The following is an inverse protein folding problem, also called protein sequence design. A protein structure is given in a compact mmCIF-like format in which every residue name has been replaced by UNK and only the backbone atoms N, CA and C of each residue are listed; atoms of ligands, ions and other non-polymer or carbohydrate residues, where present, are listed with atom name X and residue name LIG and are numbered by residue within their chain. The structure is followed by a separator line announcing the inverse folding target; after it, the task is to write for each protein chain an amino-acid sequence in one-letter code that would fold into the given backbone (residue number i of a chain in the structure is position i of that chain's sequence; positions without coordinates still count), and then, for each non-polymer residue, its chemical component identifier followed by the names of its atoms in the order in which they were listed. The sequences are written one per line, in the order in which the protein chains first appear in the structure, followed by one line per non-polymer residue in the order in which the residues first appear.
data_IF_247503151906
#
_entry.id   IF_247503151906
#
_cell.length_a   1.000
_cell.length_b   1.000
_cell.length_c   1.000
_cell.angle_alpha   90.00
_cell.angle_beta   90.00
_cell.angle_gamma   90.00
#
_symmetry.space_group_name_H-M   'P 1'
#
loop_
_entity.id
_entity.type
_entity.pdbx_description
1 polymer ?
#
# COMPACT_ATOMS: atom_id res chain seq x y z
N UNK A 1 -33.37 7.76 -4.35
CA UNK A 1 -32.69 7.67 -5.92
C UNK A 1 -31.15 7.79 -5.09
N UNK A 2 -30.49 6.48 -5.53
CA UNK A 2 -28.89 6.52 -5.13
C UNK A 2 -28.48 8.03 -5.86
N UNK A 3 -27.24 8.72 -5.46
CA UNK A 3 -26.48 9.69 -5.85
C UNK A 3 -25.61 9.40 -7.09
N UNK A 4 -25.44 10.07 -8.10
CA UNK A 4 -25.35 9.46 -9.18
C UNK A 4 -23.60 9.86 -9.50
N UNK A 5 -22.86 10.75 -8.12
CA UNK A 5 -21.56 10.89 -8.12
C UNK A 5 -20.51 10.17 -7.13
N UNK A 6 -21.40 8.91 -6.16
CA UNK A 6 -19.80 8.38 -5.54
C UNK A 6 -19.84 7.41 -5.85
N UNK A 7 -19.01 7.47 -7.30
CA UNK A 7 -18.18 5.96 -8.01
C UNK A 7 -17.02 5.94 -7.70
N UNK A 8 -16.54 4.83 -6.10
CA UNK A 8 -15.50 4.97 -5.91
C UNK A 8 -14.57 4.65 -6.31
N UNK A 9 -13.84 5.22 -6.73
CA UNK A 9 -12.21 5.46 -7.47
C UNK A 9 -11.68 4.04 -7.40
N UNK A 10 -11.72 3.09 -7.98
CA UNK A 10 -10.63 1.85 -7.47
C UNK A 10 -9.39 2.25 -7.80
N UNK A 11 -8.79 2.53 -7.03
CA UNK A 11 -7.19 2.60 -7.02
C UNK A 11 -6.74 1.10 -7.51
N UNK A 12 -6.03 1.06 -8.61
CA UNK A 12 -5.33 0.13 -8.78
C UNK A 12 -4.50 -0.78 -7.80
N UNK A 13 -3.69 -1.68 -6.77
CA UNK A 13 -3.06 -2.07 -6.07
C UNK A 13 -1.66 -2.22 -6.77
N UNK A 14 -0.73 -1.58 -6.32
CA UNK A 14 0.44 -1.39 -6.59
C UNK A 14 0.99 -3.41 -7.01
N UNK A 15 1.97 -3.30 -8.13
CA UNK A 15 2.36 -4.88 -7.99
C UNK A 15 3.55 -4.78 -6.92
N UNK A 16 3.83 -6.14 -6.33
CA UNK A 16 4.41 -6.82 -4.79
C UNK A 16 4.45 -5.48 -3.94
N UNK A 17 3.01 -5.08 -3.84
CA UNK A 17 2.61 -4.30 -2.58
C UNK A 17 3.30 -5.04 -1.36
N UNK A 18 3.97 -4.51 -0.19
CA UNK A 18 4.42 -4.39 1.30
C UNK A 18 3.19 -4.81 1.86
N UNK A 19 2.25 -4.26 1.74
CA UNK A 19 0.62 -4.61 2.21
C UNK A 19 0.16 -5.55 2.34
N UNK A 20 0.23 -6.20 0.52
CA UNK A 20 -0.47 -7.86 0.46
C UNK A 20 0.28 -8.70 0.52
N UNK A 21 2.07 -8.43 0.51
CA UNK A 21 2.59 -9.51 0.39
C UNK A 21 2.96 -10.01 1.94
N UNK A 22 2.87 -9.13 2.59
CA UNK A 22 3.31 -9.09 4.15
C UNK A 22 1.95 -9.29 5.26
N UNK A 23 1.33 -9.19 4.69
CA UNK A 23 -0.05 -8.83 5.47
C UNK A 23 -1.62 -9.52 5.10
N UNK A 24 -1.86 -8.73 3.83
CA UNK A 24 -3.25 -9.03 3.32
C UNK A 24 -3.52 -10.23 2.69
N UNK A 25 -2.54 -11.02 1.91
CA UNK A 25 -2.37 -12.31 1.64
C UNK A 25 -2.69 -13.22 2.78
N UNK A 26 -2.26 -12.95 3.80
CA UNK A 26 -2.00 -13.79 5.01
C UNK A 26 -3.16 -14.09 5.68
N UNK A 27 -4.28 -12.77 5.59
CA UNK A 27 -5.45 -12.78 6.46
C UNK A 27 -6.13 -13.05 5.28
N UNK A 28 -6.36 -13.12 4.08
CA UNK A 28 -7.35 -13.73 3.26
C UNK A 28 -6.63 -15.16 3.40
N UNK A 29 -5.70 -15.65 3.61
CA UNK A 29 -5.63 -17.46 3.57
C UNK A 29 -6.62 -17.87 4.64
N UNK A 30 -7.06 -17.26 5.49
CA UNK A 30 -8.37 -18.18 6.53
C UNK A 30 -7.83 -19.07 7.16
N UNK A 31 -6.53 -19.45 7.06
CA UNK A 31 -6.18 -20.62 8.02
C UNK A 31 -5.66 -20.48 8.95
N UNK A 32 -5.11 -19.47 10.04
CA UNK A 32 -4.77 -19.64 11.58
C UNK A 32 -5.83 -19.52 12.61
N UNK A 33 -5.34 -20.70 13.51
CA UNK A 33 -6.05 -20.55 14.64
C UNK A 33 -5.62 -20.00 15.94
N UNK A 34 -6.43 -19.77 16.78
CA UNK A 34 -5.99 -19.06 18.23
C UNK A 34 -4.95 -19.71 19.26
N UNK A 35 -4.42 -20.72 18.95
CA UNK A 35 -4.01 -21.50 19.59
C UNK A 35 -3.22 -21.12 20.65
N UNK A 36 -3.03 -21.70 22.19
CA UNK A 36 -2.03 -21.52 22.47
C UNK A 36 -1.62 -19.99 23.50
N UNK A 37 -2.23 -18.97 23.26
CA UNK A 37 -2.33 -17.88 23.63
C UNK A 37 -3.92 -17.52 24.64
N UNK A 38 -3.52 -17.63 25.56
CA UNK A 38 -5.23 -16.67 26.64
C UNK A 38 -5.85 -15.57 26.04
N UNK A 39 -5.08 -14.59 25.89
CA UNK A 39 -5.17 -13.27 25.94
C UNK A 39 -5.91 -13.17 24.58
N UNK A 40 -5.64 -13.89 23.44
CA UNK A 40 -5.74 -13.96 22.18
C UNK A 40 -7.49 -14.44 22.53
N UNK A 41 -7.51 -16.14 22.65
CA UNK A 41 -8.39 -16.38 22.98
C UNK A 41 -9.90 -15.67 24.09
N UNK A 42 -9.25 -15.02 24.82
CA UNK A 42 -9.97 -14.05 25.55
C UNK A 42 -10.74 -12.79 24.27
N UNK A 43 -9.69 -12.30 23.50
CA UNK A 43 -10.91 -11.39 22.32
C UNK A 43 -11.64 -11.88 21.66
N UNK A 44 -11.04 -13.10 21.00
CA UNK A 44 -11.69 -14.02 20.32
C UNK A 44 -13.23 -14.30 20.80
N UNK A 45 -13.05 -14.73 21.95
CA UNK A 45 -14.64 -14.94 23.18
C UNK A 45 -15.14 -13.61 22.97
N UNK A 46 -14.56 -12.27 23.33
CA UNK A 46 -14.58 -11.06 23.13
C UNK A 46 -15.98 -10.71 21.65
N UNK A 47 -14.99 -10.68 21.05
CA UNK A 47 -15.64 -10.28 19.52
C UNK A 47 -16.65 -10.99 19.03
N UNK A 48 -16.12 -12.77 19.44
CA UNK A 48 -17.63 -13.45 19.22
C UNK A 48 -18.57 -12.92 19.58
N UNK A 49 -18.94 -12.60 20.82
CA UNK A 49 -19.72 -12.39 21.63
C UNK A 49 -20.43 -10.74 20.91
N UNK A 50 -19.25 -9.77 21.19
CA UNK A 50 -20.12 -8.39 20.62
C UNK A 50 -20.39 -8.53 19.08
N UNK A 51 -19.99 -9.14 17.90
CA UNK A 51 -19.90 -9.55 16.73
C UNK A 51 -21.76 -10.30 16.55
N UNK A 52 -22.01 -11.20 18.05
CA UNK A 52 -23.05 -12.03 17.53
C UNK A 52 -24.34 -11.47 17.48
N UNK A 53 -24.48 -10.68 18.22
CA UNK A 53 -25.86 -9.36 17.18
C UNK A 53 -26.31 -8.76 16.31
N UNK A 54 -25.29 -8.88 15.41
CA UNK A 54 -25.42 -8.14 14.16
C UNK A 54 -25.04 -9.45 12.90
N UNK A 55 -26.36 -9.04 11.98
CA UNK A 55 -26.77 -9.89 11.08
C UNK A 55 -25.80 -10.01 10.19
N UNK A 56 -25.41 -8.75 9.79
CA UNK A 56 -24.83 -8.45 8.18
C UNK A 56 -22.83 -8.73 9.15
N UNK A 57 -22.56 -9.24 10.06
CA UNK A 57 -21.49 -9.89 10.43
C UNK A 57 -20.99 -11.43 10.85
N UNK A 58 -22.51 -11.88 10.50
CA UNK A 58 -22.25 -13.42 10.48
C UNK A 58 -21.26 -14.04 9.75
N UNK A 59 -21.56 -13.88 8.58
CA UNK A 59 -20.51 -14.86 7.11
C UNK A 59 -19.15 -14.13 7.24
N UNK A 60 -19.04 -12.77 7.84
CA UNK A 60 -17.29 -12.55 7.73
C UNK A 60 -17.14 -12.95 9.60
N UNK A 61 -17.81 -13.24 10.28
CA UNK A 61 -17.36 -13.40 11.74
C UNK A 61 -16.06 -14.45 12.13
N UNK A 62 -15.96 -15.92 11.65
CA UNK A 62 -14.94 -16.36 11.41
C UNK A 62 -13.85 -15.50 10.61
N UNK A 63 -14.26 -15.44 9.40
CA UNK A 63 -12.66 -14.61 8.57
C UNK A 63 -11.95 -13.93 9.46
N UNK A 64 -12.69 -12.11 10.49
CA UNK A 64 -11.99 -11.92 11.64
C UNK A 64 -11.62 -12.07 12.26
N UNK A 65 -11.87 -13.54 13.22
CA UNK A 65 -11.14 -14.20 14.40
C UNK A 65 -10.54 -14.96 13.66
N UNK A 66 -10.41 -15.67 12.13
CA UNK A 66 -8.56 -15.89 11.71
C UNK A 66 -7.62 -15.16 11.55
N UNK A 67 -7.97 -13.80 10.46
CA UNK A 67 -7.22 -12.96 10.92
C UNK A 67 -6.91 -12.13 12.43
N UNK A 68 -7.49 -11.66 12.65
CA UNK A 68 -6.63 -11.19 14.67
C UNK A 68 -6.25 -12.42 14.72
N UNK A 69 -5.99 -14.20 14.99
CA UNK A 69 -5.19 -15.24 14.89
C UNK A 69 -4.20 -14.96 14.06
N UNK A 70 -3.90 -15.09 12.94
CA UNK A 70 -3.07 -14.67 12.20
C UNK A 70 -1.88 -13.57 12.52
N UNK A 71 -2.51 -11.92 12.52
CA UNK A 71 -2.26 -11.35 13.00
C UNK A 71 -0.81 -11.17 14.38
N UNK A 72 -1.87 -12.18 15.17
CA UNK A 72 -0.95 -12.12 16.83
C UNK A 72 -0.44 -13.31 16.16
N UNK A 73 0.22 -14.20 15.29
CA UNK A 73 1.37 -15.44 14.89
C UNK A 73 2.04 -14.53 14.28
N UNK A 74 2.11 -13.53 13.52
CA UNK A 74 3.43 -12.70 13.44
C UNK A 74 4.77 -12.49 13.67
N UNK A 75 5.62 -12.53 13.74
CA UNK A 75 6.85 -12.48 14.69
C UNK A 75 7.59 -10.89 13.70
N UNK A 76 7.83 -10.14 14.16
CA UNK A 76 8.85 -9.12 13.92
C UNK A 76 10.03 -10.23 12.98
N UNK A 77 10.32 -9.46 11.80
CA UNK A 77 11.72 -9.88 10.96
C UNK A 77 12.44 -8.99 11.26
N UNK A 78 13.57 -9.33 11.51
CA UNK A 78 14.61 -8.94 11.66
C UNK A 78 15.22 -7.66 10.67
N UNK A 79 14.28 -8.03 9.24
CA UNK A 79 14.63 -7.36 8.10
C UNK A 79 13.64 -6.19 7.73
N UNK A 80 12.60 -5.86 9.04
CA UNK A 80 11.35 -5.28 8.38
C UNK A 80 10.57 -4.92 10.34
N UNK A 81 11.69 -4.55 10.94
CA UNK A 81 10.69 -4.24 12.34
C UNK A 81 9.61 -2.81 11.95
N UNK A 82 9.47 -2.02 11.88
CA UNK A 82 8.42 -1.13 11.32
C UNK A 82 7.03 -1.50 10.85
N UNK A 83 7.60 -2.55 10.03
CA UNK A 83 6.01 -2.83 9.08
C UNK A 83 5.09 -3.52 10.55
N UNK A 84 6.27 -4.46 10.94
CA UNK A 84 5.35 -5.58 12.25
C UNK A 84 4.89 -4.68 13.34
N UNK A 85 5.67 -3.37 13.50
CA UNK A 85 4.83 -2.49 14.17
C UNK A 85 3.14 -2.04 13.92
N UNK A 86 3.07 -1.86 12.65
CA UNK A 86 1.81 -1.62 12.06
C UNK A 86 1.14 -2.71 11.70
N UNK A 87 1.35 -4.07 12.11
CA UNK A 87 0.44 -5.20 11.64
C UNK A 87 -1.10 -5.10 12.03
N UNK A 88 -0.97 -4.75 13.41
CA UNK A 88 -2.51 -4.24 13.76
C UNK A 88 -3.43 -3.30 13.42
N UNK A 89 -2.95 -1.98 12.50
CA UNK A 89 -3.04 -1.35 11.68
C UNK A 89 -3.70 -1.94 10.65
N UNK A 90 -2.66 -3.06 9.60
CA UNK A 90 -3.34 -3.63 8.79
C UNK A 90 -4.53 -4.57 8.64
N UNK A 91 -4.46 -5.33 10.06
CA UNK A 91 -5.86 -5.74 10.47
C UNK A 91 -6.91 -5.07 10.96
N UNK A 92 -7.16 -3.90 11.23
CA UNK A 92 -8.14 -2.99 11.96
C UNK A 92 -8.55 -2.59 9.92
N UNK A 93 -7.26 -1.92 9.39
CA UNK A 93 -8.37 -1.45 8.14
C UNK A 93 -9.06 -2.98 6.82
N UNK A 94 -8.52 -4.03 7.04
CA UNK A 94 -8.64 -5.53 6.63
C UNK A 94 -10.04 -5.38 6.87
N UNK A 95 -10.54 -6.28 8.27
CA UNK A 95 -11.65 -5.77 8.84
C UNK A 95 -12.60 -5.12 8.66
N UNK A 96 -12.33 -3.58 8.99
CA UNK A 96 -13.07 -2.25 7.84
C UNK A 96 -13.55 -2.91 6.54
N UNK A 97 -12.67 -2.66 5.83
CA UNK A 97 -12.99 -2.69 4.23
C UNK A 97 -13.89 -4.21 4.22
N UNK A 98 -13.64 -5.76 4.69
CA UNK A 98 -14.26 -6.69 4.45
C UNK A 98 -15.84 -6.28 5.00
N UNK A 99 -15.90 -5.59 6.35
CA UNK A 99 -17.13 -5.09 6.84
C UNK A 99 -17.93 -3.75 6.16
N UNK A 100 -17.33 -3.25 5.11
CA UNK A 100 -18.07 -2.10 4.50
C UNK A 100 -18.73 -2.49 3.50
N UNK A 101 -17.76 -3.94 2.75
CA UNK A 101 -18.92 -4.29 2.07
C UNK A 101 -20.66 -5.15 2.30
N UNK A 102 -20.71 -5.04 3.59
CA UNK A 102 -22.15 -6.10 4.09
C UNK A 102 -22.74 -5.12 4.89
N UNK A 103 -22.23 -4.04 6.04
CA UNK A 103 -23.09 -2.94 6.59
C UNK A 103 -23.33 -1.73 5.85
N UNK A 104 -24.32 -1.09 6.38
CA UNK A 104 -24.63 0.47 6.28
C UNK A 104 -23.53 1.43 6.97
N UNK A 105 -23.77 2.56 6.60
CA UNK A 105 -23.20 3.53 6.92
C UNK A 105 -22.74 3.76 8.87
N UNK A 106 -24.19 3.48 9.68
CA UNK A 106 -24.41 3.40 10.88
C UNK A 106 -23.87 2.16 11.52
N UNK A 107 -24.17 0.96 11.33
CA UNK A 107 -23.70 -0.02 12.00
C UNK A 107 -22.42 -0.30 11.68
N UNK A 108 -22.04 0.26 10.37
CA UNK A 108 -20.47 0.03 9.85
C UNK A 108 -19.79 0.62 10.90
N UNK A 109 -20.04 2.12 11.42
CA UNK A 109 -18.95 2.98 12.10
C UNK A 109 -19.17 2.17 13.66
N UNK A 110 -20.08 2.19 14.21
CA UNK A 110 -20.81 1.25 15.59
C UNK A 110 -19.67 0.29 15.13
N UNK A 111 -19.57 -0.79 14.60
CA UNK A 111 -19.21 -1.95 14.68
C UNK A 111 -17.68 -1.76 14.19
N UNK A 112 -16.90 -0.74 13.68
CA UNK A 112 -15.80 -0.67 13.42
C UNK A 112 -14.96 -0.30 14.46
N UNK A 113 -15.62 0.41 15.27
CA UNK A 113 -14.96 1.44 16.67
C UNK A 113 -14.89 0.45 17.93
N UNK A 114 -16.05 -0.31 18.20
CA UNK A 114 -16.01 -1.70 18.86
C UNK A 114 -14.82 -2.62 18.68
N UNK A 115 -14.50 -3.12 17.35
CA UNK A 115 -13.54 -3.74 16.91
C UNK A 115 -11.83 -2.90 17.32
N UNK A 116 -12.12 -2.05 17.26
CA UNK A 116 -10.86 -0.97 17.36
C UNK A 116 -10.71 -1.09 19.11
N UNK A 117 -11.66 -0.52 19.71
CA UNK A 117 -11.33 -1.45 21.34
C UNK A 117 -11.19 -2.33 21.35
N UNK A 118 -11.41 -3.44 21.10
CA UNK A 118 -10.88 -4.88 21.54
C UNK A 118 -9.63 -5.11 21.11
N UNK A 119 -9.53 -4.60 19.85
CA UNK A 119 -7.79 -4.81 19.20
C UNK A 119 -7.24 -4.73 20.44
N UNK A 120 -7.32 -3.19 20.48
CA UNK A 120 -6.32 -2.37 21.49
C UNK A 120 -5.97 -2.89 23.00
N UNK A 121 -7.16 -3.55 23.59
CA UNK A 121 -6.71 -3.75 24.61
C UNK A 121 -5.70 -4.99 24.53
N UNK A 122 -5.34 -5.83 23.42
CA UNK A 122 -4.65 -6.78 23.30
C UNK A 122 -2.73 -6.31 22.72
N UNK A 123 -3.00 -5.51 21.34
CA UNK A 123 -2.07 -5.21 20.71
C UNK A 123 -1.37 -4.19 20.72
N UNK A 124 -1.89 -2.97 22.11
CA UNK A 124 -0.91 -2.10 22.62
C UNK A 124 -0.20 -2.92 23.68
N UNK A 125 -0.50 -3.82 24.47
CA UNK A 125 0.54 -4.36 25.22
C UNK A 125 1.74 -5.33 24.62
N UNK A 126 1.37 -5.51 22.91
CA UNK A 126 2.09 -6.51 22.74
C UNK A 126 2.88 -5.94 21.19
N UNK A 127 3.31 -4.32 21.61
CA UNK A 127 3.87 -3.08 20.74
C UNK A 127 3.32 -2.90 19.32
N UNK A 128 2.08 -2.90 19.40
CA UNK A 128 1.19 -2.31 18.18
C UNK A 128 -0.04 -1.45 18.60
N UNK A 129 0.46 -0.47 18.16
CA UNK A 129 -0.47 0.55 18.68
C UNK A 129 -1.90 0.66 17.30
N UNK A 130 -2.93 0.54 17.12
CA UNK A 130 -3.72 0.85 16.82
C UNK A 130 -4.13 2.36 16.18
N UNK A 131 -4.61 2.35 15.55
CA UNK A 131 -4.92 4.33 14.59
C UNK A 131 -6.54 3.83 14.78
N UNK A 132 -7.00 3.82 15.72
CA UNK A 132 -8.92 4.02 15.95
C UNK A 132 -9.17 5.16 15.71
N UNK A 133 -10.06 5.11 14.30
CA UNK A 133 -10.37 6.18 13.37
C UNK A 133 -12.31 6.18 13.55
N UNK A 134 -12.75 7.58 13.72
CA UNK A 134 -14.42 7.82 14.03
C UNK A 134 -14.36 8.42 12.46
N UNK A 135 -14.85 7.29 11.68
CA UNK A 135 -14.81 7.77 10.18
C UNK A 135 -16.35 6.98 9.82
N UNK A 136 -16.66 7.08 9.06
CA UNK A 136 -18.03 7.22 8.14
C UNK A 136 -17.54 5.61 7.14
N UNK A 137 -18.73 4.96 6.54
CA UNK A 137 -17.58 4.04 5.77
C UNK A 137 -16.82 4.50 4.71
N UNK A 138 -17.10 5.93 3.97
CA UNK A 138 -16.70 6.43 3.01
C UNK A 138 -15.33 6.63 3.17
N UNK A 139 -15.03 7.33 4.61
CA UNK A 139 -13.65 8.73 4.52
C UNK A 139 -12.85 6.98 5.12
N UNK A 140 -13.49 6.26 5.77
CA UNK A 140 -12.58 4.95 6.40
C UNK A 140 -11.76 4.16 5.03
N UNK A 141 -12.72 3.96 4.08
CA UNK A 141 -12.06 3.30 3.22
C UNK A 141 -10.81 4.20 2.25
N UNK A 142 -11.65 5.23 2.12
CA UNK A 142 -9.92 6.65 1.38
C UNK A 142 -9.18 6.33 2.50
N UNK A 143 -9.07 6.63 4.53
CA UNK A 143 -8.10 6.53 5.31
C UNK A 143 -7.07 5.53 4.96
N UNK A 144 -7.86 4.35 4.70
CA UNK A 144 -7.17 2.60 4.31
C UNK A 144 -6.21 2.78 2.76
N UNK A 145 -7.12 3.27 1.99
CA UNK A 145 -6.41 4.07 0.66
C UNK A 145 -4.58 4.24 0.80
N UNK A 146 -4.90 5.47 1.36
CA UNK A 146 -3.77 6.34 1.73
C UNK A 146 -3.03 5.43 2.71
N UNK A 147 -3.36 4.88 3.68
CA UNK A 147 -2.79 4.00 4.36
C UNK A 147 -1.70 3.02 3.91
N UNK A 148 -2.51 2.47 2.97
CA UNK A 148 -1.85 1.57 2.20
C UNK A 148 -0.34 2.16 1.10
N UNK A 149 -1.11 3.32 0.57
CA UNK A 149 0.13 3.97 0.16
C UNK A 149 0.85 3.99 0.17
N UNK A 150 1.03 4.48 2.07
CA UNK A 150 2.02 5.02 2.44
C UNK A 150 3.14 3.80 2.66
N UNK A 151 2.46 2.93 2.94
CA UNK A 151 3.31 1.25 3.26
C UNK A 151 3.71 0.89 2.21
N UNK A 152 3.24 1.35 0.74
CA UNK A 152 3.50 0.31 -0.48
C UNK A 152 3.85 1.54 -1.41
N UNK A 153 4.45 2.89 -0.87
CA UNK A 153 5.18 3.96 -2.05
C UNK A 153 6.71 3.92 -2.43
N UNK A 154 7.38 2.69 -1.71
CA UNK A 154 8.79 2.44 -1.63
C UNK A 154 9.00 1.84 -2.77
N UNK A 155 8.39 1.22 -3.52
CA UNK A 155 8.49 0.67 -4.95
C UNK A 155 8.68 1.65 -5.94
N UNK A 156 8.18 3.02 -5.58
CA UNK A 156 7.52 4.14 -6.50
C UNK A 156 9.54 5.12 -6.61
N UNK A 157 9.92 5.12 -5.19
CA UNK A 157 10.87 5.67 -4.75
C UNK A 157 11.93 4.65 -5.25
N UNK A 158 12.11 4.05 -5.17
CA UNK A 158 12.61 3.03 -6.10
C UNK A 158 13.04 2.93 -7.84
N UNK A 159 11.57 3.36 -8.39
CA UNK A 159 11.51 3.58 -9.29
C UNK A 159 12.23 5.44 -10.03
N UNK A 160 11.94 5.57 -9.08
CA UNK A 160 12.63 7.68 -9.37
C UNK A 160 14.02 7.45 -9.45
N UNK A 161 14.42 6.88 -8.32
CA UNK A 161 16.32 6.09 -8.67
C UNK A 161 16.90 5.59 -9.40
N UNK A 162 15.81 4.83 -10.34
CA UNK A 162 16.70 3.69 -11.19
C UNK A 162 17.40 5.01 -12.47
N UNK A 163 18.47 4.06 -13.01
CA UNK A 163 18.74 4.70 -14.10
C UNK A 163 18.09 3.99 -15.74
N UNK A 164 17.20 3.09 -15.36
CA UNK A 164 15.85 2.46 -16.36
C UNK A 164 14.74 2.77 -15.78
N UNK A 165 14.06 4.78 -15.38
CA UNK A 165 13.35 4.87 -14.60
C UNK A 165 12.10 4.62 -15.69
N UNK A 166 11.09 3.85 -15.12
CA UNK A 166 9.86 3.32 -16.03
C UNK A 166 8.59 3.92 -15.12
N UNK A 167 9.32 4.86 -14.14
CA UNK A 167 8.12 5.93 -13.21
C UNK A 167 7.32 6.41 -13.49
N UNK A 168 7.13 7.58 -14.59
CA UNK A 168 6.36 7.97 -15.25
C UNK A 168 5.58 7.01 -16.05
N UNK A 169 5.56 5.89 -16.80
CA UNK A 169 5.05 4.74 -17.23
C UNK A 169 3.82 3.89 -16.41
N UNK A 170 4.62 3.52 -15.21
CA UNK A 170 4.23 2.83 -14.36
C UNK A 170 3.36 3.59 -13.18
N UNK A 171 3.67 4.62 -12.69
CA UNK A 171 3.27 5.01 -11.45
C UNK A 171 2.43 6.47 -11.57
N UNK A 172 3.06 7.04 -12.47
CA UNK A 172 2.51 8.47 -12.66
C UNK A 172 0.62 8.41 -12.67
N UNK A 173 0.11 7.20 -13.43
CA UNK A 173 -1.23 6.49 -13.33
C UNK A 173 -2.12 6.22 -11.88
N UNK A 174 -1.25 5.64 -11.38
CA UNK A 174 -1.56 5.25 -10.30
C UNK A 174 -1.50 6.35 -9.20
N UNK A 175 -0.46 7.72 -9.01
CA UNK A 175 -0.51 8.68 -8.63
C UNK A 175 -1.83 9.55 -8.59
N UNK A 176 -2.24 9.82 -9.68
CA UNK A 176 -3.45 10.40 -10.20
C UNK A 176 -4.32 10.44 -9.78
N UNK A 177 -4.87 8.90 -9.38
CA UNK A 177 -6.08 8.39 -8.56
C UNK A 177 -5.85 8.31 -7.10
N UNK A 178 -4.45 7.99 -6.53
CA UNK A 178 -4.52 8.82 -5.25
C UNK A 178 -4.35 9.82 -4.50
N UNK A 179 -3.95 10.71 -5.59
CA UNK A 179 -3.89 12.30 -5.36
C UNK A 179 -5.47 12.85 -4.72
N UNK A 180 -6.23 12.88 -5.53
CA UNK A 180 -7.86 13.21 -4.88
C UNK A 180 -8.14 12.71 -3.41
N UNK A 181 -7.59 11.47 -3.50
CA UNK A 181 -8.61 10.72 -2.46
C UNK A 181 -7.36 11.48 -1.44
N UNK A 182 -6.24 11.59 -1.47
CA UNK A 182 -4.66 12.17 -0.82
C UNK A 182 -5.76 13.41 -0.11
N UNK A 183 -6.26 14.19 -0.94
CA UNK A 183 -6.24 15.77 -0.56
C UNK A 183 -7.71 15.44 0.13
N UNK A 184 -8.56 14.57 -0.19
CA UNK A 184 -9.56 14.64 0.92
C UNK A 184 -9.29 13.97 2.12
N UNK A 185 -8.68 13.05 2.20
CA UNK A 185 -8.08 12.57 3.44
C UNK A 185 -7.34 13.77 4.36
N UNK A 186 -6.22 14.49 3.33
CA UNK A 186 -5.84 15.93 4.07
C UNK A 186 -6.37 16.50 4.82
N UNK A 187 -7.39 16.68 3.89
CA UNK A 187 -8.32 18.14 4.69
C UNK A 187 -9.68 17.83 5.54
N UNK A 188 -9.66 16.44 5.55
CA UNK A 188 -10.21 16.08 6.54
C UNK A 188 -9.16 15.92 8.37
N UNK A 189 -8.18 15.59 7.83
CA UNK A 189 -7.34 15.49 9.12
C UNK A 189 -6.57 16.63 9.23
N UNK A 190 -6.37 17.69 8.37
CA UNK A 190 -6.07 19.05 9.16
C UNK A 190 -7.30 19.30 9.78
N UNK A 191 -8.35 19.58 9.85
CA UNK A 191 -9.53 19.24 10.63
C UNK A 191 -9.31 18.57 12.45
N UNK A 192 -8.66 17.29 12.26
CA UNK A 192 -8.95 16.34 13.20
C UNK A 192 -7.70 16.00 14.00
N UNK A 193 -6.40 16.10 13.53
CA UNK A 193 -5.23 15.81 13.90
C UNK A 193 -4.81 16.04 15.49
N UNK A 194 -5.21 16.75 16.10
CA UNK A 194 -5.78 16.90 17.57
C UNK A 194 -6.55 15.59 18.21
N UNK A 195 -7.53 15.26 17.26
CA UNK A 195 -8.37 14.05 18.38
C UNK A 195 -8.13 13.16 17.54
N UNK A 196 -7.90 12.86 16.34
CA UNK A 196 -8.19 10.95 15.56
C UNK A 196 -6.71 10.64 15.46
N UNK A 197 -6.47 9.43 15.93
CA UNK A 197 -5.19 8.87 16.23
C UNK A 197 -4.97 8.94 14.56
N UNK A 198 -5.10 8.28 14.14
CA UNK A 198 -4.97 8.23 12.30
C UNK A 198 -4.06 9.25 11.98
N UNK A 199 -5.14 10.53 11.91
CA UNK A 199 -4.66 11.75 11.73
C UNK A 199 -3.30 12.40 12.34
N UNK A 200 -2.97 12.16 13.36
CA UNK A 200 -1.90 12.14 14.52
C UNK A 200 -1.02 11.49 13.19
N UNK A 201 -0.63 10.76 13.14
CA UNK A 201 0.21 9.58 11.66
C UNK A 201 0.23 9.95 10.38
N UNK A 202 -0.80 10.71 10.23
CA UNK A 202 -0.93 10.99 9.34
C UNK A 202 0.22 12.13 8.61
N UNK A 203 0.04 13.32 9.89
CA UNK A 203 0.81 14.29 9.62
C UNK A 203 2.31 13.88 9.92
N UNK A 204 2.38 12.77 10.56
CA UNK A 204 4.18 11.74 10.26
C UNK A 204 4.52 11.61 8.99
N UNK A 205 3.42 10.90 8.30
CA UNK A 205 3.89 9.74 7.18
C UNK A 205 4.20 10.71 6.23
N UNK A 206 3.25 11.78 6.56
CA UNK A 206 3.61 12.92 5.08
C UNK A 206 4.35 14.19 4.94
N UNK A 207 5.15 13.93 6.23
CA UNK A 207 6.06 15.55 6.25
C UNK A 207 7.76 15.26 5.83
N UNK A 208 8.01 13.97 4.88
CA UNK A 208 9.20 13.79 4.13
C UNK A 208 8.59 13.36 2.58
N UNK A 209 9.06 12.75 1.91
CA UNK A 209 9.32 12.76 0.50
C UNK A 209 7.92 11.65 -0.22
N UNK A 210 7.07 11.74 1.07
CA UNK A 210 5.90 10.27 0.51
C UNK A 210 4.71 11.59 0.14
N UNK A 211 4.92 12.27 -0.13
CA UNK A 211 3.74 13.05 -0.54
C UNK A 211 3.27 12.63 -2.44
N UNK A 212 2.30 12.51 -2.63
CA UNK A 212 1.45 11.84 -3.81
C UNK A 212 2.06 12.71 -5.18
N UNK A 213 1.78 13.79 -4.55
CA UNK A 213 2.32 14.96 -5.80
C UNK A 213 3.69 15.51 -6.12
N UNK A 214 4.52 15.30 -4.94
CA UNK A 214 6.10 15.60 -5.18
C UNK A 214 6.51 14.37 -5.47
N UNK A 215 5.85 12.88 -5.28
CA UNK A 215 6.52 11.70 -6.04
C UNK A 215 6.18 11.77 -7.36
N UNK A 216 5.12 12.10 -7.67
CA UNK A 216 4.54 12.81 -8.88
C UNK A 216 5.74 13.48 -10.11
N UNK A 217 5.86 14.26 -9.47
CA UNK A 217 6.97 15.38 -9.79
C UNK A 217 8.37 14.95 -9.97
N UNK A 218 8.57 14.25 -8.99
CA UNK A 218 9.90 13.65 -8.95
C UNK A 218 9.85 12.47 -10.36
N UNK A 219 9.04 11.29 -10.32
CA UNK A 219 8.78 10.63 -11.96
C UNK A 219 9.21 11.36 -13.09
N UNK A 220 8.23 12.52 -13.21
CA UNK A 220 8.66 13.36 -14.41
C UNK A 220 9.76 13.62 -14.39
N UNK A 221 10.61 14.13 -13.15
CA UNK A 221 11.93 15.14 -13.28
C UNK A 221 13.03 13.60 -13.77
N UNK A 222 12.85 12.10 -12.77
CA UNK A 222 13.58 11.01 -13.06
C UNK A 222 13.31 10.89 -15.10
N UNK A 223 12.39 10.95 -15.64
CA UNK A 223 12.28 10.41 -16.88
C UNK A 223 13.16 11.75 -17.48
N UNK A 224 13.06 12.75 -17.58
CA UNK A 224 13.79 13.88 -18.31
C UNK A 224 15.52 13.64 -17.98
N UNK A 225 15.84 12.76 -16.50
CA UNK A 225 17.59 12.71 -16.74
C UNK A 225 17.86 11.25 -17.25
N UNK A 226 16.91 10.47 -16.95
CA UNK A 226 17.69 8.87 -17.54
C UNK A 226 16.50 8.71 -18.54
N UNK A 227 15.20 9.01 -19.06
CA UNK A 227 14.40 8.18 -19.99
C UNK A 227 15.45 7.99 -21.24
N UNK A 228 14.96 7.38 -22.25
CA UNK A 228 15.27 7.31 -23.82
C UNK A 228 15.21 8.74 -23.80
N UNK A 229 16.54 9.45 -24.53
CA UNK A 229 16.66 10.50 -25.14
C UNK A 229 15.24 10.82 -26.82
N UNK A 230 14.11 11.59 -26.58
CA UNK A 230 12.97 11.75 -27.76
C UNK A 230 14.18 11.52 -29.17
N UNK A 231 14.14 9.90 -29.94
CA UNK A 231 14.90 10.55 -30.85
C UNK A 231 14.36 11.54 -31.87
N UNK A 232 15.38 11.50 -32.89
CA UNK A 232 15.27 12.82 -33.55
C UNK A 232 14.08 13.19 -34.31
N UNK A 233 13.18 13.89 -34.10
CA UNK A 233 11.92 14.22 -34.74
C UNK A 233 11.99 15.00 -36.45
N UNK A 234 11.89 13.59 -36.71
CA UNK A 234 12.14 13.82 -38.62
C UNK A 234 10.40 14.86 -39.36
N UNK A 235 11.79 15.95 -39.31
CA UNK A 235 11.09 17.19 -40.09
C UNK A 235 10.94 16.85 -40.97
N UNK A 236 9.71 17.58 -41.38
CA UNK A 236 9.00 17.60 -43.14
C UNK A 236 10.58 17.45 -44.15
N UNK A 237 9.77 16.45 -44.83
CA UNK A 237 10.95 15.91 -46.13
C UNK A 237 11.28 16.71 -46.90
N UNK A 238 12.43 16.55 -46.97
CA UNK A 238 13.37 17.49 -48.85
C UNK A 238 13.93 16.80 -49.46
N UNK A 239 13.17 16.22 -50.79
CA UNK A 239 13.76 15.46 -51.43
C UNK A 239 14.64 15.67 -52.07
N UNK A 240 15.45 15.02 -52.26
CA UNK A 240 16.62 14.75 -53.42
C UNK A 240 17.17 13.13 -53.33
N UNK A 241 17.15 12.76 -54.52
CA UNK A 241 17.54 11.60 -55.29
C UNK A 241 18.70 11.30 -55.74
N UNK A 242 18.88 9.90 -55.29
CA UNK A 242 20.05 8.99 -55.98
C UNK A 242 21.66 9.03 -55.91
N UNK A 243 22.25 8.40 -55.30
CA UNK A 243 22.67 7.15 -56.33
C UNK A 243 22.81 6.20 -55.64
N UNK A 244 22.80 4.79 -56.09
CA UNK A 244 23.18 3.41 -55.37
C UNK A 244 24.63 2.95 -55.65
N UNK A 245 25.02 1.89 -54.35
CA UNK A 245 25.37 0.98 -54.52
C UNK A 245 25.45 -0.38 -53.76
N UNK A 246 24.82 -1.45 -54.36
CA UNK A 246 25.06 -3.15 -53.54
C UNK A 246 26.59 -3.13 -52.66
N UNK A 247 26.31 -3.46 -51.52
CA UNK A 247 27.14 -4.91 -51.59
C UNK A 247 26.96 -5.29 -49.90
N UNK A 248 26.62 -6.47 -49.95
CA UNK A 248 26.84 -7.41 -48.90
C UNK A 248 26.49 -9.01 -49.21
N UNK A 249 26.87 -10.05 -48.82
CA UNK A 249 27.97 -10.30 -47.17
C UNK A 249 28.98 -10.41 -47.55
N UNK A 250 30.05 -10.88 -46.20
CA UNK A 250 30.76 -11.54 -45.75
C UNK A 250 30.77 -11.60 -44.55
N UNK A 251 30.07 -12.71 -44.04
CA UNK A 251 30.00 -13.70 -42.40
C UNK A 251 31.43 -13.73 -41.99
N UNK A 252 31.99 -14.10 -41.26
CA UNK A 252 33.02 -14.07 -39.96
C UNK A 252 32.40 -14.89 -38.91
N UNK A 253 32.14 -16.34 -38.94
CA UNK A 253 32.23 -17.40 -37.66
C UNK A 253 33.55 -16.97 -37.07
N UNK A 254 33.91 -17.02 -35.74
CA UNK A 254 34.24 -18.00 -34.46
C UNK A 254 34.07 -17.26 -33.49
N UNK A 255 34.40 -17.96 -32.15
CA UNK A 255 33.95 -18.39 -31.10
C UNK A 255 33.33 -18.35 -29.70
N UNK A 256 32.77 -18.51 -29.15
CA UNK A 256 31.87 -18.58 -27.53
C UNK A 256 33.12 -18.47 -26.76
N UNK A 257 33.05 -17.80 -25.60
CA UNK A 257 33.50 -17.56 -24.13
C UNK A 257 31.92 -17.53 -23.32
N UNK A 258 31.82 -18.41 -22.38
CA UNK A 258 30.88 -18.32 -21.41
C UNK A 258 31.49 -17.18 -20.44
N UNK A 259 31.14 -16.57 -19.69
CA UNK A 259 31.32 -16.04 -18.46
C UNK A 259 29.95 -15.41 -17.47
N UNK A 260 29.88 -16.07 -16.62
CA UNK A 260 29.39 -15.33 -15.38
C UNK A 260 27.78 -14.91 -15.08
N UNK A 261 26.75 -15.53 -14.77
CA UNK A 261 25.84 -15.18 -13.52
C UNK A 261 26.79 -13.79 -12.72
N UNK A 262 25.84 -12.85 -12.96
CA UNK A 262 26.20 -11.94 -12.00
C UNK A 262 24.54 -11.75 -11.52
N UNK A 263 24.66 -12.16 -9.89
CA UNK A 263 23.95 -11.91 -8.98
C UNK A 263 23.42 -10.16 -9.23
N UNK A 264 22.55 -9.49 -9.26
CA UNK A 264 22.30 -8.40 -8.88
C UNK A 264 22.37 -8.14 -7.40
N UNK A 265 23.51 -8.11 -6.78
CA UNK A 265 23.64 -7.16 -5.64
C UNK A 265 22.56 -6.45 -5.10
N UNK A 266 21.56 -6.88 -4.11
CA UNK A 266 20.40 -6.23 -3.08
C UNK A 266 21.22 -4.97 -2.52
N UNK A 267 20.88 -3.86 -3.26
CA UNK A 267 21.23 -2.53 -2.68
C UNK A 267 20.93 -2.29 -1.61
N UNK A 268 21.41 -2.48 -0.40
CA UNK A 268 20.82 -1.99 1.36
C UNK A 268 20.60 -1.47 1.34
N UNK A 269 19.34 -0.50 1.82
CA UNK A 269 18.95 0.75 2.06
C UNK A 269 19.49 0.65 3.33
N UNK A 270 20.46 1.94 3.69
CA UNK A 270 21.05 2.41 5.00
C UNK A 270 19.74 3.48 5.43
N UNK A 271 18.33 2.89 6.60
CA UNK A 271 17.71 3.74 7.07
C UNK A 271 18.74 4.39 8.08
N UNK A 272 19.76 5.42 7.81
CA UNK A 272 20.55 5.75 9.06
C UNK A 272 19.67 6.40 9.94
N UNK A 273 19.70 5.91 11.04
CA UNK A 273 19.40 6.14 12.51
C UNK A 273 19.03 7.98 12.73
N UNK A 274 18.31 8.44 13.40
CA UNK A 274 17.76 9.49 14.03
C UNK A 274 18.27 8.32 15.50
N UNK A 275 18.67 8.70 16.25
CA UNK A 275 18.84 8.33 17.75
C UNK A 275 19.03 9.93 18.66
N UNK A 276 18.32 9.83 19.63
CA UNK A 276 18.13 10.74 20.88
C UNK A 276 19.25 11.00 21.19
#
# INVERSE_FOLDING_TARGET
MPDPAKTSLKVPKLDKSNSDIFFYSKFNKETDKCDGNSTINSIKGKLEMELQSYAGVQDNKEKIIKGVCSASKMEGTSSSPSLYSDRCNFLFFWIGELLSKSLDDILFSTIVQLICTELEKWYTTNGCKILCTSANKDLFLKRKTIFDYYHDNSVILTAILSKDSNCVTKYVPYLEKILPIYNEVKDDCDGNSKTDPYCKEFVTWFKDENDPEQLKTQCDSAQERFGPKPGPRSGPGTTASNVGSTALPTAAIVPSALAAVGLPTIVTFLLYKVQF
#
